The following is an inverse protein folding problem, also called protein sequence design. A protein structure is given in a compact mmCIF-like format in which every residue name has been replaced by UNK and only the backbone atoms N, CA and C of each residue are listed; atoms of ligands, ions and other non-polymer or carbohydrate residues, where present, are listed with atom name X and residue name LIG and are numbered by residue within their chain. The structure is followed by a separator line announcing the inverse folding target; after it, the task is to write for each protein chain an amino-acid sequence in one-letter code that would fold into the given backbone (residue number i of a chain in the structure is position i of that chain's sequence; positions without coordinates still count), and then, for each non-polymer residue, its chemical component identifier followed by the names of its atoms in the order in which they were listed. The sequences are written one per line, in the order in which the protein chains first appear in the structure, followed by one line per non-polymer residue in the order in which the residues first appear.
data_IF_129215257507
#
_entry.id   IF_129215257507
#
_cell.length_a   1.000
_cell.length_b   1.000
_cell.length_c   1.000
_cell.angle_alpha   90.00
_cell.angle_beta   90.00
_cell.angle_gamma   90.00
#
_symmetry.space_group_name_H-M   'P 1'
#
loop_
_entity.id
_entity.type
_entity.pdbx_description
1 polymer ?
#
# COMPACT_ATOMS: atom_id res chain seq x y z
N UNK A 1 5.45 14.78 18.49
CA UNK A 1 5.18 14.03 18.18
C UNK A 1 3.34 14.54 17.39
N UNK A 2 3.07 14.24 16.47
CA UNK A 2 1.90 14.52 15.75
C UNK A 2 1.21 13.04 16.12
N UNK A 3 0.01 13.22 16.66
CA UNK A 3 -1.46 12.41 16.73
C UNK A 3 -2.57 12.51 15.85
N UNK A 4 -2.81 11.56 14.54
CA UNK A 4 -3.98 11.49 14.46
C UNK A 4 -4.97 10.83 15.02
N UNK A 5 -6.28 11.40 15.40
CA UNK A 5 -7.06 11.19 16.20
C UNK A 5 -7.92 10.73 15.72
N UNK A 6 -8.06 10.09 14.62
CA UNK A 6 -8.96 8.81 14.04
C UNK A 6 -8.12 7.65 14.05
N UNK A 7 -7.10 7.76 14.03
CA UNK A 7 -6.10 6.95 13.51
C UNK A 7 -4.47 7.03 14.21
N UNK A 8 -5.03 7.04 15.53
CA UNK A 8 -3.81 7.17 16.55
C UNK A 8 -2.70 5.74 17.35
N UNK A 9 -2.71 4.83 15.58
CA UNK A 9 -1.83 4.18 15.26
C UNK A 9 -0.59 4.67 14.29
N UNK A 10 -1.05 5.71 13.57
CA UNK A 10 -0.34 6.00 12.73
C UNK A 10 0.80 6.86 12.97
N UNK A 11 2.08 6.57 12.41
CA UNK A 11 3.22 7.51 13.16
C UNK A 11 2.87 8.68 11.94
N UNK A 12 2.59 9.60 11.85
CA UNK A 12 1.72 10.63 11.02
C UNK A 12 3.59 11.44 10.34
N UNK A 13 4.58 11.88 11.10
CA UNK A 13 5.93 12.27 10.25
C UNK A 13 6.16 11.22 9.70
N UNK A 14 6.10 9.96 9.83
CA UNK A 14 6.94 8.62 8.66
C UNK A 14 6.13 8.57 7.91
N UNK A 15 4.93 9.12 7.89
CA UNK A 15 3.94 8.59 6.41
C UNK A 15 3.77 10.31 6.06
N UNK A 16 4.20 11.60 5.90
CA UNK A 16 4.37 12.17 5.23
C UNK A 16 5.61 12.43 4.60
N UNK A 17 6.92 11.63 5.49
CA UNK A 17 8.06 12.05 4.40
C UNK A 17 8.04 10.76 3.74
N UNK A 18 7.35 9.48 3.78
CA UNK A 18 6.97 8.52 3.14
C UNK A 18 6.48 8.98 1.62
N UNK A 19 5.11 9.60 1.87
CA UNK A 19 4.46 10.53 0.65
C UNK A 19 5.38 11.24 0.07
N UNK A 20 5.88 12.53 0.73
CA UNK A 20 6.99 13.04 -0.06
C UNK A 20 8.30 12.11 -0.25
N UNK A 21 8.52 11.09 -0.21
CA UNK A 21 9.57 10.57 -1.54
C UNK A 21 8.64 9.97 -2.47
N UNK A 22 7.42 9.59 -2.71
CA UNK A 22 6.74 9.09 -3.59
C UNK A 22 6.55 9.80 -4.25
N UNK A 23 6.34 10.99 -4.29
CA UNK A 23 6.01 12.22 -5.34
C UNK A 23 7.34 13.10 -5.92
N UNK A 24 8.10 12.36 -4.87
CA UNK A 24 9.68 12.87 -5.41
C UNK A 24 10.23 11.75 -6.74
N UNK A 25 9.09 10.73 -6.96
CA UNK A 25 10.02 10.14 -7.53
C UNK A 25 9.67 10.32 -9.12
N UNK A 26 10.41 10.01 -9.89
CA UNK A 26 9.88 10.83 -11.49
C UNK A 26 9.12 9.42 -12.42
N UNK A 27 9.25 9.92 -13.45
CA UNK A 27 8.39 9.30 -14.34
C UNK A 27 9.39 8.01 -15.03
N UNK A 28 10.89 8.60 -15.15
CA UNK A 28 11.95 7.51 -15.86
C UNK A 28 11.98 6.27 -14.75
N UNK A 29 11.94 7.18 -13.27
CA UNK A 29 11.95 5.88 -11.74
C UNK A 29 10.56 5.33 -12.08
N UNK A 30 9.59 5.55 -12.83
CA UNK A 30 8.39 4.68 -12.68
C UNK A 30 7.75 3.60 -13.59
N UNK A 31 8.61 4.21 -15.08
CA UNK A 31 8.22 3.18 -16.04
C UNK A 31 9.27 2.34 -16.75
N UNK A 32 10.38 2.48 -15.78
CA UNK A 32 11.33 1.08 -16.33
C UNK A 32 10.99 -0.24 -15.75
N UNK A 33 11.65 -1.14 -15.94
CA UNK A 33 11.41 -2.55 -15.71
C UNK A 33 11.11 -2.56 -13.86
N UNK A 34 10.10 -3.08 -13.63
CA UNK A 34 9.62 -3.47 -12.78
C UNK A 34 10.10 -3.76 -11.33
N UNK A 35 11.10 -4.51 -11.42
CA UNK A 35 11.68 -5.04 -9.95
C UNK A 35 12.44 -3.94 -10.00
N UNK A 36 13.35 -2.83 -10.08
CA UNK A 36 13.78 -1.73 -9.88
C UNK A 36 12.64 -0.45 -9.60
N UNK A 37 11.40 -0.51 -10.38
CA UNK A 37 10.42 0.84 -9.87
C UNK A 37 9.94 -0.19 -8.65
N UNK A 38 9.72 -1.06 -8.07
CA UNK A 38 9.11 -2.03 -6.88
C UNK A 38 10.22 -1.54 -6.06
N UNK A 39 11.46 -1.65 -6.33
CA UNK A 39 12.53 -1.41 -5.45
C UNK A 39 12.58 0.41 -4.75
N UNK A 40 12.06 1.05 -5.48
CA UNK A 40 12.15 2.72 -5.13
C UNK A 40 10.80 2.88 -4.70
N UNK A 41 9.65 2.53 -4.99
CA UNK A 41 8.68 2.35 -4.15
C UNK A 41 8.79 1.93 -2.89
N UNK A 42 9.47 0.83 -2.01
CA UNK A 42 9.80 0.42 -1.36
C UNK A 42 10.41 1.15 -0.76
N UNK A 43 11.84 1.66 -1.29
CA UNK A 43 12.48 2.92 -0.53
C UNK A 43 11.57 4.08 -0.24
N UNK A 44 10.95 4.71 -1.01
CA UNK A 44 9.92 5.81 -0.78
C UNK A 44 9.01 5.41 0.24
N UNK A 45 8.80 4.03 0.51
CA UNK A 45 8.07 3.96 1.74
C UNK A 45 8.51 3.44 2.85
N UNK A 46 10.19 3.53 2.98
CA UNK A 46 10.82 3.21 4.33
C UNK A 46 11.18 1.92 4.31
N UNK A 47 10.87 1.32 3.48
CA UNK A 47 10.88 -0.60 3.14
C UNK A 47 12.33 -0.88 2.52
N UNK A 48 13.54 -1.65 3.72
CA UNK A 48 14.12 -2.83 2.33
C UNK A 48 13.74 -3.34 1.85
N UNK A 49 14.73 -3.86 0.58
CA UNK A 49 14.31 -4.92 -0.14
C UNK A 49 14.46 -6.40 0.15
N UNK A 50 13.86 -7.08 0.94
CA UNK A 50 14.53 -8.01 1.32
C UNK A 50 14.06 -9.19 0.70
N UNK A 51 13.86 -9.36 -0.23
CA UNK A 51 13.23 -10.25 -1.51
C UNK A 51 13.70 -11.88 -0.89
N UNK A 52 14.90 -12.46 -0.03
CA UNK A 52 15.52 -13.39 0.40
C UNK A 52 15.02 -13.99 1.34
N UNK A 53 14.65 -13.27 2.39
CA UNK A 53 14.22 -13.57 3.91
C UNK A 53 13.20 -14.31 4.24
N UNK A 54 13.19 -15.01 5.16
CA UNK A 54 11.98 -16.30 5.70
C UNK A 54 11.02 -14.76 5.86
N UNK A 55 9.60 -15.65 5.76
CA UNK A 55 8.39 -14.97 6.80
C UNK A 55 8.43 -14.91 7.86
N UNK A 56 7.91 -13.44 8.47
CA UNK A 56 8.29 -13.47 9.81
C UNK A 56 9.74 -12.84 10.08
N UNK A 57 11.02 -12.88 9.17
CA UNK A 57 12.13 -12.41 9.07
C UNK A 57 12.02 -11.01 8.34
N UNK A 58 11.08 -10.07 8.28
CA UNK A 58 11.06 -8.62 7.40
C UNK A 58 11.05 -9.25 5.87
N UNK A 59 10.52 -10.34 5.29
CA UNK A 59 10.14 -10.82 4.11
C UNK A 59 9.61 -9.80 2.92
N UNK A 60 9.89 -8.53 2.22
CA UNK A 60 9.20 -7.65 1.54
C UNK A 60 9.26 -8.13 -0.03
N UNK A 61 9.40 -9.49 -0.26
CA UNK A 61 9.13 -9.98 -1.91
C UNK A 61 7.86 -9.83 -1.89
N UNK A 62 6.98 -10.02 -1.39
CA UNK A 62 5.06 -9.56 -1.62
C UNK A 62 5.01 -8.38 -2.04
N UNK A 63 5.56 -7.66 -1.28
CA UNK A 63 5.32 -6.30 -0.61
C UNK A 63 4.82 -5.21 -2.29
N UNK A 64 3.97 -4.89 -2.89
CA UNK A 64 3.45 -4.14 -4.35
C UNK A 64 3.39 -5.45 -5.57
N UNK A 65 3.89 -6.52 -4.88
CA UNK A 65 3.87 -7.77 -6.04
C UNK A 65 3.06 -8.84 -6.31
N UNK A 66 1.63 -8.52 -5.49
CA UNK A 66 0.58 -9.24 -5.98
C UNK A 66 -0.66 -8.58 -5.47
N UNK A 67 -1.50 -9.01 -5.57
CA UNK A 67 -2.84 -7.99 -5.50
C UNK A 67 -3.58 -7.20 -4.31
N UNK A 68 -2.74 -7.67 -3.25
CA UNK A 68 -3.50 -7.34 -1.53
C UNK A 68 -2.45 -6.62 -0.66
N UNK A 69 -1.27 -7.19 -0.55
CA UNK A 69 0.21 -6.20 0.01
C UNK A 69 0.46 -4.77 -0.87
N UNK A 70 -0.22 -4.41 -0.88
CA UNK A 70 -0.51 -3.20 -1.59
C UNK A 70 -0.44 -1.62 -0.71
N UNK A 71 -1.02 -1.93 0.42
CA UNK A 71 -1.30 -0.57 1.58
C UNK A 71 0.44 -0.58 1.80
N UNK A 72 0.90 0.75 1.94
CA UNK A 72 2.07 0.98 2.43
C UNK A 72 2.06 1.72 3.76
N UNK A 73 1.85 0.98 4.89
CA UNK A 73 1.31 1.29 6.39
C UNK A 73 2.23 1.91 7.31
N UNK A 74 2.54 3.51 7.59
CA UNK A 74 3.74 3.75 8.58
C UNK A 74 2.20 3.71 10.13
N UNK A 75 3.28 2.80 10.84
CA UNK A 75 3.03 3.08 12.58
C UNK A 75 3.88 2.79 13.17
N UNK A 76 3.26 3.56 14.67
CA UNK A 76 3.80 3.54 15.78
C UNK A 76 4.52 2.67 16.38
N UNK A 77 5.61 2.70 16.91
CA UNK A 77 6.26 1.50 17.51
C UNK A 77 5.39 0.71 18.79
N UNK A 78 4.90 1.36 19.11
CA UNK A 78 3.69 1.04 20.38
C UNK A 78 2.28 0.44 19.87
N UNK A 79 2.30 0.08 18.34
CA UNK A 79 1.67 -0.73 17.51
C UNK A 79 1.75 -1.61 16.44
N UNK A 80 3.11 -1.29 16.69
CA UNK A 80 3.74 -1.99 15.11
C UNK A 80 4.08 -3.62 15.43
N UNK A 81 3.66 -3.53 16.76
CA UNK A 81 3.68 -5.16 17.41
C UNK A 81 2.07 -5.75 17.66
N UNK A 82 0.93 -5.23 17.10
CA UNK A 82 -0.03 -5.56 17.12
C UNK A 82 -0.27 -6.85 16.55
N UNK A 83 -1.25 -7.26 17.17
CA UNK A 83 -1.64 -8.97 16.99
C UNK A 83 -3.20 -8.68 15.97
N UNK A 84 -3.74 -9.55 14.83
CA UNK A 84 -4.55 -9.77 15.08
C UNK A 84 -5.50 -10.75 16.17
N UNK A 85 -6.40 -9.93 16.47
CA UNK A 85 -7.30 -10.27 17.27
C UNK A 85 -8.70 -10.88 16.41
N UNK A 86 -8.87 -11.23 15.37
CA UNK A 86 -9.70 -11.76 14.64
C UNK A 86 -10.82 -11.20 14.10
N UNK A 87 -10.81 -9.46 14.62
CA UNK A 87 -10.99 -8.22 13.69
C UNK A 87 -10.91 -8.43 12.47
N UNK A 88 -9.57 -8.14 11.95
CA UNK A 88 -9.45 -8.49 10.42
C UNK A 88 -9.67 -9.80 9.10
N UNK A 89 -10.66 -10.11 8.83
CA UNK A 89 -11.05 -10.96 8.41
C UNK A 89 -9.92 -11.87 6.97
N UNK A 90 -10.35 -13.21 7.38
CA UNK A 90 -9.20 -13.69 6.35
C UNK A 90 -7.37 -13.53 6.65
N UNK A 91 -7.30 -12.42 7.88
CA UNK A 91 -5.78 -13.05 8.52
C UNK A 91 -6.06 -13.58 9.25
N UNK A 92 -4.91 -14.35 9.74
CA UNK A 92 -4.88 -15.57 11.19
C UNK A 92 -4.52 -14.67 12.40
N UNK A 93 -5.79 -15.33 12.83
CA UNK A 93 -5.27 -14.57 14.28
C UNK A 93 -3.93 -14.78 15.36
N UNK A 94 -3.20 -14.06 15.72
CA UNK A 94 -1.96 -13.77 16.25
C UNK A 94 -0.89 -13.22 15.61
N UNK A 95 -1.44 -12.80 14.06
CA UNK A 95 -0.06 -12.85 13.50
C UNK A 95 0.92 -11.38 13.70
N UNK A 96 2.04 -12.19 14.22
CA UNK A 96 2.91 -11.35 15.12
C UNK A 96 4.16 -10.62 13.59
N UNK A 97 3.40 -9.54 12.90
CA UNK A 97 4.30 -8.95 12.36
C UNK A 97 5.55 -7.53 12.78
N UNK A 98 5.22 -7.56 14.15
CA UNK A 98 6.08 -6.66 14.55
C UNK A 98 7.83 -6.60 14.80
N UNK A 99 8.48 -7.77 14.74
CA UNK A 99 9.61 -8.27 14.32
C UNK A 99 10.30 -7.85 12.39
N UNK A 100 9.34 -8.28 11.64
CA UNK A 100 9.49 -8.02 10.63
C UNK A 100 9.67 -6.81 10.28
N UNK A 101 8.66 -6.05 10.53
CA UNK A 101 8.44 -4.67 10.33
C UNK A 101 9.89 -3.69 11.03
N UNK A 102 10.18 -4.01 12.14
CA UNK A 102 11.33 -3.41 12.83
C UNK A 102 12.75 -3.92 11.73
N UNK A 103 12.87 -5.10 11.46
CA UNK A 103 13.90 -5.41 10.19
C UNK A 103 13.35 -4.65 8.97
N UNK A 104 12.67 -4.87 8.52
CA UNK A 104 12.73 -4.28 6.99
C UNK A 104 12.50 -2.84 7.16
N UNK A 105 12.40 -1.77 8.19
CA UNK A 105 11.85 -0.50 8.46
C UNK A 105 13.17 0.10 7.84
N UNK A 106 13.78 1.08 7.15
CA UNK A 106 14.84 2.24 7.37
C UNK A 106 14.06 3.36 8.16
N UNK A 107 15.09 3.76 8.78
CA UNK A 107 15.35 4.34 10.04
C UNK A 107 15.31 5.80 9.69
N UNK A 108 15.82 6.37 8.92
CA UNK A 108 15.78 7.56 7.81
C UNK A 108 14.29 8.23 7.35
N UNK A 109 13.79 7.41 7.47
CA UNK A 109 12.31 7.96 7.68
C UNK A 109 11.61 8.23 8.46
N UNK A 110 12.20 8.49 9.85
CA UNK A 110 11.47 8.82 11.18
C UNK A 110 10.87 8.03 12.05
N UNK A 111 10.64 7.78 12.91
CA UNK A 111 10.27 7.10 14.08
C UNK A 111 8.90 6.28 13.99
N UNK A 112 8.96 4.96 14.16
CA UNK A 112 7.73 4.08 13.99
C UNK A 112 8.54 3.21 12.87
N UNK A 113 7.44 1.91 12.47
CA UNK A 113 7.60 1.30 11.11
C UNK A 113 6.81 1.34 10.11
N UNK A 114 7.29 1.53 8.92
CA UNK A 114 6.59 0.98 7.39
C UNK A 114 6.68 -1.17 7.21
N UNK A 115 5.45 -1.10 6.85
CA UNK A 115 4.99 -2.02 6.26
C UNK A 115 4.15 -2.35 5.10
N UNK A 116 4.15 -3.13 4.36
CA UNK A 116 2.93 -3.04 3.12
C UNK A 116 1.91 -4.72 3.72
N UNK A 117 0.77 -3.86 3.92
CA UNK A 117 -0.30 -4.33 4.65
C UNK A 117 -1.77 -4.80 3.93
N UNK A 118 -2.15 -5.91 3.82
CA UNK A 118 -3.35 -6.39 3.43
C UNK A 118 -4.30 -5.06 3.21
N UNK A 119 -4.84 -5.53 1.84
CA UNK A 119 -6.01 -4.34 1.28
C UNK A 119 -7.28 -4.99 1.25
N UNK A 120 -7.67 -6.22 1.56
CA UNK A 120 -9.00 -6.73 1.74
C UNK A 120 -9.53 -6.20 2.42
N UNK A 121 -11.20 -5.80 1.81
CA UNK A 121 -11.50 -4.71 2.44
C UNK A 121 -11.64 -2.93 2.69
N UNK A 122 -10.62 -3.15 1.88
CA UNK A 122 -10.39 -1.24 1.86
C UNK A 122 -11.54 -0.77 0.86
N UNK A 123 -12.46 -1.14 0.07
CA UNK A 123 -13.50 -0.75 -0.60
C UNK A 123 -14.45 -0.19 0.41
N UNK A 124 -14.62 -0.89 1.98
CA UNK A 124 -15.88 -0.35 2.48
C UNK A 124 -15.75 1.25 3.46
N UNK A 125 -16.58 1.47 3.47
CA UNK A 125 -16.33 2.83 4.31
C UNK A 125 -17.00 2.96 6.24
N UNK A 126 -16.23 2.96 7.00
CA UNK A 126 -14.55 3.19 6.53
C UNK A 126 -13.71 2.25 5.98
N UNK A 127 -12.78 1.74 5.76
CA UNK A 127 -11.84 0.94 5.40
C UNK A 127 -11.63 -0.04 6.30
N UNK A 128 -11.70 -1.46 5.89
CA UNK A 128 -11.82 -2.09 7.04
C UNK A 128 -10.58 -3.49 6.96
N UNK A 129 -9.64 -2.92 6.09
CA UNK A 129 -8.52 -3.39 5.70
C UNK A 129 -7.24 -3.61 6.97
N UNK A 130 -6.58 -4.32 6.63
CA UNK A 130 -5.53 -4.44 8.12
C UNK A 130 -4.37 -3.22 8.58
N UNK A 131 -4.23 -2.09 7.78
CA UNK A 131 -3.63 -0.64 8.45
C UNK A 131 -4.84 0.02 9.21
N UNK A 132 -6.23 0.01 9.01
CA UNK A 132 -7.16 0.97 9.48
C UNK A 132 -7.42 -0.05 10.51
N UNK A 133 -7.96 -1.24 10.32
CA UNK A 133 -8.27 -2.07 11.78
C UNK A 133 -7.12 -2.69 12.99
N UNK A 134 -5.91 -3.41 12.43
CA UNK A 134 -5.18 -3.72 13.45
C UNK A 134 -3.88 -2.59 13.79
N UNK A 135 -4.02 -1.95 12.92
CA UNK A 135 -2.95 -0.64 13.01
C UNK A 135 -3.66 0.43 13.68
N UNK A 136 -5.02 0.39 13.35
CA UNK A 136 -5.32 1.80 13.38
C UNK A 136 -4.78 3.02 12.68
N UNK A 137 -4.44 2.84 11.72
CA UNK A 137 -3.22 3.95 10.90
C UNK A 137 -3.58 3.83 9.65
N UNK A 138 -3.23 5.67 9.70
CA UNK A 138 -3.43 5.66 7.70
C UNK A 138 -2.85 5.22 7.27
N UNK A 139 -2.84 4.65 5.91
CA UNK A 139 -1.43 4.82 5.07
C UNK A 139 -1.21 5.93 4.58
N UNK A 140 0.46 5.73 4.35
CA UNK A 140 0.96 6.42 3.62
C UNK A 140 0.68 6.85 2.04
N UNK A 141 0.67 5.09 1.24
CA UNK A 141 0.16 5.17 -0.22
C UNK A 141 -0.44 3.72 -0.42
N UNK A 142 -1.29 3.21 -1.23
CA UNK A 142 -1.67 2.43 -1.45
C UNK A 142 -1.15 2.20 -3.30
N UNK A 143 -1.06 1.07 -4.09
CA UNK A 143 -0.88 0.42 -5.09
C UNK A 143 -1.91 0.33 -5.95
N UNK A 144 -2.39 0.98 -7.12
CA UNK A 144 -3.77 0.72 -7.81
C UNK A 144 -3.19 0.40 -9.28
N UNK A 145 -3.48 -0.95 -9.25
CA UNK A 145 -3.77 -1.23 -11.28
C UNK A 145 -4.53 -0.52 -11.91
N UNK A 146 -4.26 0.37 -12.77
CA UNK A 146 -5.06 1.07 -13.40
C UNK A 146 -6.14 -0.04 -14.54
N UNK A 147 -7.73 0.13 -14.55
CA UNK A 147 -8.24 -0.85 -14.90
C UNK A 147 -8.36 -0.44 -16.91
N UNK A 148 -7.19 -0.57 -17.38
CA UNK A 148 -6.96 -0.25 -18.94
C UNK A 148 -7.30 -1.28 -19.61
N UNK A 149 -7.31 -1.62 -21.00
CA UNK A 149 -7.10 -3.05 -21.51
C UNK A 149 -6.22 -4.06 -20.92
N UNK A 150 -4.96 -2.99 -20.61
CA UNK A 150 -3.93 -4.19 -20.23
C UNK A 150 -3.13 -4.02 -19.03
N UNK A 151 -3.98 -3.16 -18.07
CA UNK A 151 -3.68 -3.71 -16.54
C UNK A 151 -2.34 -2.84 -16.30
N UNK A 152 -1.27 -2.51 -17.35
CA UNK A 152 -0.28 -1.85 -17.50
C UNK A 152 0.41 -0.43 -16.72
N UNK A 153 -0.65 0.01 -16.84
CA UNK A 153 -0.42 1.65 -15.80
C UNK A 153 -0.71 1.31 -14.75
N UNK A 154 -0.01 1.80 -13.43
CA UNK A 154 -0.18 1.90 -11.95
C UNK A 154 -0.58 3.18 -10.99
N UNK A 155 -1.08 3.70 -10.18
CA UNK A 155 -1.38 4.61 -9.72
C UNK A 155 -0.70 4.21 -8.57
N UNK A 156 0.05 5.09 -7.59
CA UNK A 156 0.10 5.84 -5.83
C UNK A 156 -0.98 6.42 -5.51
N UNK A 157 -2.09 5.92 -4.21
CA UNK A 157 -2.61 7.15 -4.40
C UNK A 157 -2.73 6.88 -2.62
N UNK A 158 -3.09 8.55 -2.02
CA UNK A 158 -2.68 8.50 -0.87
C UNK A 158 -4.22 7.49 0.11
N UNK A 159 -4.63 7.82 1.47
CA UNK A 159 -5.34 7.28 2.95
C UNK A 159 -6.35 8.13 2.15
N UNK A 160 -6.63 9.32 1.41
CA UNK A 160 -7.91 10.01 1.18
C UNK A 160 -7.92 9.86 -0.28
N UNK A 161 -7.62 8.64 -1.27
CA UNK A 161 -7.83 8.47 -2.61
C UNK A 161 -7.10 9.21 -3.73
N UNK A 162 -5.94 10.35 -2.77
CA UNK A 162 -5.75 11.38 -3.78
C UNK A 162 -4.60 11.03 -4.55
N UNK A 163 -3.94 11.40 -6.20
CA UNK A 163 -2.74 11.07 -6.71
C UNK A 163 -1.27 11.12 -6.31
N UNK A 164 -0.25 10.33 -5.87
CA UNK A 164 0.87 11.08 -4.97
C UNK A 164 1.90 10.54 -6.52
N UNK A 165 1.77 9.74 -7.14
CA UNK A 165 2.44 9.34 -8.51
C UNK A 165 1.94 8.30 -9.38
N UNK A 166 2.43 7.74 -10.32
CA UNK A 166 1.41 6.88 -11.12
C UNK A 166 3.04 6.01 -12.29
N UNK A 167 2.94 5.26 -12.97
CA UNK A 167 3.74 4.71 -13.86
C UNK A 167 3.28 3.51 -14.67
N UNK A 168 3.46 3.17 -15.69
CA UNK A 168 3.29 2.29 -16.77
C UNK A 168 4.88 1.34 -16.90
N UNK A 169 5.25 0.57 -15.86
CA UNK A 169 6.24 -0.17 -15.90
C UNK A 169 6.30 -1.62 -16.93
N UNK A 170 7.38 -2.06 -17.17
CA UNK A 170 7.75 -3.31 -18.25
C UNK A 170 7.88 -4.26 -17.29
N UNK A 171 8.79 -5.11 -17.82
CA UNK A 171 9.43 -6.31 -17.30
C UNK A 171 9.08 -7.82 -17.32
N UNK A 172 9.85 -8.52 -16.76
CA UNK A 172 8.77 -10.16 -17.20
C UNK A 172 8.66 -10.14 -15.39
N UNK A 173 8.73 -9.65 -14.07
CA UNK A 173 8.45 -9.67 -12.93
C UNK A 173 7.03 -8.70 -12.62
N UNK A 174 6.82 -8.33 -13.43
CA UNK A 174 5.39 -7.49 -12.82
C UNK A 174 4.28 -8.61 -12.53
N UNK A 175 3.37 -8.03 -11.60
CA UNK A 175 2.31 -8.97 -11.33
C UNK A 175 1.62 -9.38 -12.63
N UNK A 176 1.45 -10.45 -12.55
CA UNK A 176 0.68 -10.81 -13.41
C UNK A 176 -0.92 -10.33 -13.98
N UNK A 177 -1.38 -10.30 -15.48
CA UNK A 177 -2.71 -9.97 -15.62
C UNK A 177 -3.51 -10.04 -14.55
N UNK A 178 -4.20 -11.33 -14.43
CA UNK A 178 -5.21 -12.33 -12.84
C UNK A 178 -5.04 -10.71 -12.06
N UNK A 179 -3.63 -10.72 -11.43
CA UNK A 179 -3.26 -10.67 -10.01
C UNK A 179 -3.02 -8.72 -9.78
N UNK A 180 -3.18 -8.12 -11.62
CA UNK A 180 -3.64 -6.31 -11.52
C UNK A 180 -5.00 -6.41 -11.81
N UNK A 181 -5.94 -7.44 -12.02
CA UNK A 181 -7.05 -7.32 -11.99
C UNK A 181 -7.66 -7.66 -11.30
N UNK A 182 -7.40 -8.52 -10.11
CA UNK A 182 -7.69 -8.59 -8.78
C UNK A 182 -7.37 -7.50 -7.71
N UNK A 183 -6.45 -6.94 -7.95
CA UNK A 183 -6.19 -5.88 -7.26
C UNK A 183 -7.02 -4.94 -7.23
N UNK A 184 -7.13 -4.20 -8.54
CA UNK A 184 -8.19 -3.33 -8.94
C UNK A 184 -9.82 -3.51 -8.57
N UNK A 185 -9.71 -4.90 -8.32
CA UNK A 185 -11.17 -5.63 -8.08
C UNK A 185 -11.66 -5.37 -7.07
N UNK A 186 -10.12 -5.25 -5.73
CA UNK A 186 -10.87 -5.28 -4.48
C UNK A 186 -10.66 -3.69 -3.78
N UNK A 187 -10.61 -2.44 -4.82
CA UNK A 187 -10.73 -1.16 -4.42
C UNK A 187 -11.56 -0.67 -5.48
N UNK A 188 -12.24 -1.31 -6.58
CA UNK A 188 -13.35 -0.66 -7.34
C UNK A 188 -14.38 -0.36 -6.35
N UNK A 189 -14.92 0.72 -6.49
CA UNK A 189 -16.31 1.31 -6.08
C UNK A 189 -15.83 2.05 -4.79
N UNK A 190 -14.53 2.81 -4.54
CA UNK A 190 -14.12 3.08 -3.32
C UNK A 190 -13.34 4.28 -4.00
N UNK A 191 -12.63 4.91 -2.95
CA UNK A 191 -12.33 6.16 -2.71
C UNK A 191 -10.55 6.33 -3.38
N UNK A 192 -10.58 4.79 -3.41
CA UNK A 192 -8.71 4.50 -3.92
C UNK A 192 -9.05 4.05 -5.13
N UNK A 193 -10.41 4.05 -5.63
CA UNK A 193 -10.20 3.80 -7.46
C UNK A 193 -10.40 5.01 -8.16
N UNK A 194 -10.68 6.03 -8.21
CA UNK A 194 -11.45 6.66 -8.57
C UNK A 194 -10.64 7.49 -9.65
N UNK A 195 -8.87 7.63 -9.05
CA UNK A 195 -7.86 8.12 -10.27
C UNK A 195 -7.25 7.17 -11.12
N UNK A 196 -8.01 5.74 -10.84
CA UNK A 196 -7.47 4.74 -11.44
C UNK A 196 -8.32 4.74 -12.55
N UNK A 197 -9.87 4.96 -12.31
CA UNK A 197 -10.95 5.25 -13.42
C UNK A 197 -10.45 6.22 -14.13
N UNK A 198 -10.15 7.00 -13.73
CA UNK A 198 -9.67 8.56 -15.03
C UNK A 198 -8.65 7.86 -15.44
N UNK A 199 -7.59 7.44 -15.24
CA UNK A 199 -6.61 6.65 -16.02
C UNK A 199 -6.98 5.70 -17.35
N UNK A 200 -8.02 5.02 -16.61
CA UNK A 200 -8.45 4.09 -17.99
C UNK A 200 -9.74 4.75 -19.04
N UNK A 201 -9.91 6.04 -18.54
CA UNK A 201 -10.98 6.74 -19.18
C UNK A 201 -12.27 6.30 -18.67
N UNK A 202 -12.71 5.63 -18.04
CA UNK A 202 -13.75 5.24 -17.49
C UNK A 202 -14.63 6.40 -16.50
N UNK A 203 -15.43 6.84 -17.10
CA UNK A 203 -16.35 8.28 -16.98
C UNK A 203 -17.04 7.66 -15.56
N UNK A 204 -16.86 8.22 -14.50
CA UNK A 204 -18.20 8.33 -13.36
C UNK A 204 -19.34 7.78 -13.76
N UNK A 205 -19.96 6.68 -14.04
CA UNK A 205 -21.12 5.91 -14.55
C UNK A 205 -21.81 6.20 -13.11
N UNK A 206 -23.03 7.03 -13.02
CA UNK A 206 -24.10 6.78 -12.07
C UNK A 206 -23.95 6.06 -10.27
N UNK A 207 -23.08 6.58 -9.42
CA UNK A 207 -23.61 6.19 -8.30
C UNK A 207 -24.99 6.27 -8.66
N UNK A 208 -25.96 4.92 -8.43
CA UNK A 208 -27.21 4.11 -7.88
C UNK A 208 -27.06 3.75 -6.65
N UNK A 209 -27.91 5.35 -6.44
CA UNK A 209 -28.52 5.03 -4.96
C UNK A 209 -29.85 4.01 -4.89
N UNK A 210 -29.53 3.29 -4.31
CA UNK A 210 -30.93 2.62 -3.95
C UNK A 210 -31.37 2.48 -2.38
#
# INVERSE_FOLDING_TARGET
MMIDPEYPGTAVERMLAARSRVTSLTKDELNGDWDEVRRKILWAGGLKDLNSSRPGQGYTGHSFNDYNHVDLTCMLDKVSSNENDGSVKKIAIGNQLGPGILIASIPELGEGGSWSTCAIGCNQNPPQDVAHIQFRSRIAFKLVWCPTNTYDTFVLVDDDGKELARGTPSGRTIPSLPQRQMNYKIVSGSKYSLVADEVAGMSATETKTE
#
